data_IF_590176288581
#
_entry.id   IF_590176288581
#
_cell.length_a   1.000
_cell.length_b   1.000
_cell.length_c   1.000
_cell.angle_alpha   90.00
_cell.angle_beta   90.00
_cell.angle_gamma   90.00
#
_symmetry.space_group_name_H-M   'P 1'
#
loop_
_entity.id
_entity.type
_entity.pdbx_description
1 polymer ?
#
# COMPACT_ATOMS: atom_id res chain seq x y z
N UNK A 1 17.85 -2.68 -14.53
CA UNK A 1 17.60 -2.88 -13.06
C UNK A 1 18.36 -4.46 -12.54
N UNK A 2 18.86 -3.31 -11.51
CA UNK A 2 19.24 -4.46 -10.42
C UNK A 2 18.86 -5.18 -9.43
N UNK A 3 18.96 -6.54 -8.98
CA UNK A 3 17.97 -7.17 -8.16
C UNK A 3 17.42 -6.25 -6.87
N UNK A 4 18.10 -5.68 -6.09
CA UNK A 4 17.71 -4.66 -4.71
C UNK A 4 16.89 -3.42 -5.69
N UNK A 5 17.13 -3.15 -6.67
CA UNK A 5 15.64 -2.67 -7.31
C UNK A 5 14.60 -2.67 -7.49
N UNK A 6 14.73 -4.09 -8.06
CA UNK A 6 13.89 -4.76 -8.01
C UNK A 6 12.67 -5.13 -7.29
N UNK A 7 13.81 -5.42 -5.73
CA UNK A 7 12.63 -5.83 -4.22
C UNK A 7 12.22 -4.02 -3.77
N UNK A 8 12.74 -3.24 -4.14
CA UNK A 8 12.25 -1.86 -3.82
C UNK A 8 11.35 -1.61 -4.49
N UNK A 9 11.04 -1.95 -5.87
CA UNK A 9 9.72 -1.64 -6.89
C UNK A 9 8.46 -2.56 -6.54
N UNK A 10 8.67 -3.70 -5.89
CA UNK A 10 7.79 -4.60 -5.45
C UNK A 10 7.20 -4.34 -4.19
N UNK A 11 8.00 -3.75 -3.38
CA UNK A 11 8.11 -3.85 -2.13
C UNK A 11 6.95 -2.34 -2.16
N UNK A 12 7.42 -1.36 -2.75
CA UNK A 12 6.36 0.03 -3.09
C UNK A 12 5.23 -0.37 -3.66
N UNK A 13 4.88 -1.49 -4.83
CA UNK A 13 3.88 -2.29 -5.44
C UNK A 13 2.85 -3.11 -3.64
N UNK A 14 3.55 -3.22 -2.76
CA UNK A 14 2.59 -3.84 -1.59
C UNK A 14 2.30 -2.96 -1.11
N UNK A 15 2.66 -1.90 -0.94
CA UNK A 15 2.39 -0.80 0.50
C UNK A 15 0.99 -0.15 -0.51
N UNK A 16 1.29 0.31 -1.92
CA UNK A 16 0.32 0.80 -2.77
C UNK A 16 -1.27 0.02 -2.67
N UNK A 17 -0.98 -1.67 -3.16
CA UNK A 17 -1.88 -2.14 -3.13
C UNK A 17 -2.50 -2.36 -1.26
N UNK A 18 -1.82 -2.18 -0.49
CA UNK A 18 -2.55 -2.26 1.19
C UNK A 18 -2.97 -0.96 1.58
N UNK A 19 -2.95 0.29 1.10
CA UNK A 19 -3.68 1.22 1.22
C UNK A 19 -5.05 1.28 0.34
N UNK A 20 -4.92 0.59 -0.75
CA UNK A 20 -6.02 0.77 -1.71
C UNK A 20 -6.92 -0.44 -1.68
N UNK A 21 -6.49 -1.36 -0.92
CA UNK A 21 -7.25 -2.76 -0.54
C UNK A 21 -8.09 -3.42 0.91
N UNK A 22 -6.76 -2.87 1.24
CA UNK A 22 -6.54 -4.06 2.73
C UNK A 22 -5.04 -4.82 2.69
N UNK A 23 -4.72 -5.46 1.53
CA UNK A 23 -4.01 -6.63 1.54
C UNK A 23 -2.63 -5.77 0.83
N UNK A 24 -1.32 -6.13 1.46
CA UNK A 24 -0.10 -5.94 0.34
C UNK A 24 0.01 -7.35 -0.65
N UNK A 25 -0.85 -8.13 -1.33
CA UNK A 25 -0.84 -8.71 -2.39
C UNK A 25 -2.02 -8.05 -3.13
N UNK A 26 -2.94 -6.94 -2.78
CA UNK A 26 -4.25 -6.72 -3.28
C UNK A 26 -5.66 -7.21 -3.14
N UNK A 27 -5.42 -8.48 -2.61
CA UNK A 27 -6.50 -8.97 -2.83
C UNK A 27 -7.06 -9.88 -1.19
N UNK A 28 -7.58 -10.21 -1.12
CA UNK A 28 -8.27 -11.17 0.72
C UNK A 28 -7.81 -12.65 0.34
N UNK A 29 -7.84 -12.68 -1.06
CA UNK A 29 -7.60 -14.23 -1.51
C UNK A 29 -6.41 -14.66 -1.49
N UNK A 30 -5.14 -13.94 -1.23
CA UNK A 30 -3.92 -13.84 -1.32
C UNK A 30 -3.08 -13.00 -0.27
N UNK A 31 -4.46 -12.94 1.11
CA UNK A 31 -3.77 -12.55 2.30
C UNK A 31 -2.31 -12.93 3.12
N UNK A 32 -1.56 -12.26 3.49
CA UNK A 32 -0.53 -12.75 4.46
C UNK A 32 -0.73 -13.09 5.71
N UNK A 33 -0.51 -13.91 6.43
CA UNK A 33 -0.62 -14.25 7.62
C UNK A 33 -1.00 -12.68 8.81
N UNK A 34 -1.71 -12.39 9.06
CA UNK A 34 -2.28 -11.14 10.43
C UNK A 34 -2.99 -9.78 9.09
N UNK A 35 -3.32 -10.56 7.58
CA UNK A 35 -4.31 -9.14 7.55
C UNK A 35 -5.13 -9.59 7.34
N UNK A 36 -6.33 -8.71 6.68
CA UNK A 36 -5.92 -7.30 6.61
C UNK A 36 -5.55 -7.18 8.64
N UNK A 37 -4.15 -5.70 8.36
CA UNK A 37 -4.53 -5.33 9.84
C UNK A 37 -5.03 -4.04 9.90
N UNK A 38 -5.96 -3.79 11.37
CA UNK A 38 -6.72 -2.99 11.79
C UNK A 38 -6.72 -1.84 10.84
N UNK A 39 -5.74 -1.08 10.89
CA UNK A 39 -6.01 -0.04 10.35
C UNK A 39 -6.13 -0.09 8.65
N UNK A 40 -5.86 -0.97 8.28
CA UNK A 40 -6.22 -1.22 6.37
C UNK A 40 -7.42 -1.93 6.49
N UNK A 41 -8.39 -2.23 7.64
CA UNK A 41 -9.15 -2.64 6.91
C UNK A 41 -10.36 -2.50 6.02
N UNK A 42 -10.75 -3.21 4.45
CA UNK A 42 -11.61 -2.41 3.97
C UNK A 42 -12.59 -1.72 3.87
N UNK A 43 -13.20 -1.59 4.94
CA UNK A 43 -14.30 -0.57 5.55
C UNK A 43 -13.89 0.55 6.12
N UNK A 44 -12.81 0.77 6.35
CA UNK A 44 -12.32 2.05 6.82
C UNK A 44 -12.72 2.83 5.61
N UNK A 45 -12.31 4.12 5.81
CA UNK A 45 -12.15 5.64 4.85
C UNK A 45 -11.26 5.17 4.31
N UNK A 46 -10.74 5.58 3.10
CA UNK A 46 -9.48 5.09 2.41
C UNK A 46 -8.22 6.57 3.17
N UNK A 47 -9.24 7.66 3.56
CA UNK A 47 -7.84 8.83 4.71
C UNK A 47 -7.22 8.28 5.96
N UNK A 48 -8.62 6.98 6.39
CA UNK A 48 -7.26 6.60 7.69
C UNK A 48 -6.68 5.87 7.31
N UNK A 49 -7.13 4.59 6.22
CA UNK A 49 -5.33 3.99 5.46
C UNK A 49 -4.53 4.69 4.75
N UNK A 50 -4.96 6.03 4.16
CA UNK A 50 -3.27 7.12 4.00
C UNK A 50 -2.43 7.19 5.12
N UNK A 51 -3.46 7.59 6.00
CA UNK A 51 -2.72 8.12 7.17
C UNK A 51 -1.76 7.07 8.25
N UNK A 52 -2.78 6.16 8.19
CA UNK A 52 -1.83 4.75 8.56
C UNK A 52 0.03 4.73 7.65
N UNK A 53 -0.32 4.40 6.42
CA UNK A 53 0.82 4.29 5.55
C UNK A 53 2.37 5.48 5.45
N UNK A 54 1.53 6.65 5.40
CA UNK A 54 2.61 7.87 5.61
C UNK A 54 3.09 7.80 7.22
N UNK A 55 2.66 7.19 8.07
CA UNK A 55 3.12 7.71 9.49
C UNK A 55 3.76 6.10 9.59
N UNK A 56 3.68 5.14 9.23
CA UNK A 56 4.19 3.64 9.02
C UNK A 56 5.96 3.91 7.88
N UNK A 57 5.40 4.68 7.29
CA UNK A 57 6.41 4.67 5.68
C UNK A 57 7.60 5.99 6.26
N UNK A 58 7.23 7.20 6.90
CA UNK A 58 7.93 8.45 7.39
C UNK A 58 8.02 9.25 6.14
N UNK A 59 6.82 9.21 5.42
CA UNK A 59 6.42 9.47 4.13
C UNK A 59 5.35 10.69 3.95
N UNK A 60 5.75 11.86 3.55
CA UNK A 60 4.21 12.78 3.03
C UNK A 60 3.27 12.56 2.18
N UNK A 61 1.88 12.68 2.61
CA UNK A 61 0.95 12.20 1.33
C UNK A 61 0.40 12.77 0.22
N UNK A 62 1.86 13.53 -0.10
CA UNK A 62 1.63 13.93 -1.71
C UNK A 62 2.60 12.95 -2.28
N UNK A 63 3.68 12.29 -1.61
CA UNK A 63 4.25 11.48 -2.18
C UNK A 63 4.06 9.88 -2.26
N UNK A 64 3.21 9.51 -1.50
CA UNK A 64 2.18 8.15 -1.25
C UNK A 64 0.87 8.64 -2.50
N UNK A 65 0.05 9.63 -2.51
CA UNK A 65 -0.84 9.72 -3.78
C UNK A 65 -0.19 9.82 -4.90
N UNK A 66 0.90 10.49 -5.21
CA UNK A 66 1.83 10.18 -6.36
C UNK A 66 1.87 8.75 -6.46
N UNK A 67 2.56 8.37 -5.80
CA UNK A 67 2.71 6.29 -6.13
C UNK A 67 1.29 5.81 -6.57
N UNK A 68 0.46 5.82 -5.96
CA UNK A 68 -0.70 5.64 -6.27
C UNK A 68 -1.31 5.77 -7.24
N UNK A 69 -1.00 7.42 -8.01
CA UNK A 69 -1.93 7.87 -9.47
C UNK A 69 -0.22 7.16 -10.70
N UNK A 70 0.89 6.95 -10.09
CA UNK A 70 1.38 6.43 -11.33
C UNK A 70 1.40 4.84 -11.06
N UNK A 71 0.60 3.85 -10.45
CA UNK A 71 0.61 2.51 -10.06
C UNK A 71 -0.70 2.35 -10.82
N UNK A 72 -2.31 3.62 -11.09
CA UNK A 72 -3.23 2.96 -11.60
C UNK A 72 -3.81 3.50 -12.57
N UNK A 73 -3.10 3.14 -13.95
CA UNK A 73 -3.35 3.41 -15.06
C UNK A 73 -5.15 4.08 -14.89
N UNK A 74 -5.19 5.43 -15.35
CA UNK A 74 -6.58 5.67 -15.37
C UNK A 74 -7.71 5.76 -16.65
#
# INVERSE_FOLDING_TARGET
MSEPERERIRDRAGHIREVLTGYRSGTSRLALPGEPRPEYMPGLPAETRYAAKIAELSIGLRTLKRWVADATPG
#
